data_IF_478931929925
#
_entry.id   IF_478931929925
#
_cell.length_a   1.000
_cell.length_b   1.000
_cell.length_c   1.000
_cell.angle_alpha   90.00
_cell.angle_beta   90.00
_cell.angle_gamma   90.00
#
_symmetry.space_group_name_H-M   'P 1'
#
loop_
_entity.id
_entity.type
_entity.pdbx_description
1 polymer ?
#
# COMPACT_ATOMS: atom_id res chain seq x y z
N UNK A 1 -8.41 -17.44 18.30
CA UNK A 1 -7.57 -15.93 18.52
C UNK A 1 -8.62 -14.78 19.29
N UNK A 2 -8.99 -14.00 18.92
CA UNK A 2 -9.56 -12.71 19.37
C UNK A 2 -10.89 -12.90 20.32
N UNK A 3 -11.72 -14.38 20.42
CA UNK A 3 -12.42 -14.60 21.67
C UNK A 3 -11.73 -15.22 22.47
N UNK A 4 -10.64 -15.83 22.50
CA UNK A 4 -10.03 -15.69 23.87
C UNK A 4 -9.30 -14.98 24.26
N UNK A 5 -8.95 -14.04 23.32
CA UNK A 5 -8.26 -12.69 23.93
C UNK A 5 -9.47 -11.94 24.73
N UNK A 6 -10.76 -12.07 24.55
CA UNK A 6 -11.55 -11.52 24.89
C UNK A 6 -12.34 -11.73 26.44
N UNK A 7 -12.49 -13.10 26.06
CA UNK A 7 -12.72 -13.50 27.59
C UNK A 7 -11.90 -13.91 28.88
N UNK A 8 -10.66 -13.84 28.11
CA UNK A 8 -9.29 -13.65 29.67
C UNK A 8 -9.05 -12.29 29.53
N UNK A 9 -9.98 -11.20 29.07
CA UNK A 9 -9.84 -9.98 29.77
C UNK A 9 -8.16 -9.62 28.94
N UNK A 10 -7.26 -10.18 28.33
CA UNK A 10 -5.75 -9.72 28.15
C UNK A 10 -6.24 -8.00 27.42
N UNK A 11 -5.49 -7.21 28.29
CA UNK A 11 -5.24 -5.49 28.28
C UNK A 11 -3.83 -5.88 26.89
N UNK A 12 -4.14 -6.20 25.41
CA UNK A 12 -2.83 -6.24 24.32
C UNK A 12 -3.47 -5.42 23.47
N UNK A 13 -2.18 -5.09 22.88
CA UNK A 13 -2.33 -4.25 21.64
C UNK A 13 -1.65 -4.39 20.10
N UNK A 14 -2.37 -4.96 19.09
CA UNK A 14 -1.82 -5.70 18.08
C UNK A 14 -2.34 -5.13 16.56
N UNK A 15 -1.43 -5.89 15.74
CA UNK A 15 -1.36 -5.69 14.47
C UNK A 15 -1.26 -6.35 13.04
N UNK A 16 -1.80 -6.63 12.66
CA UNK A 16 -1.29 -7.04 10.85
C UNK A 16 -0.64 -6.32 9.91
N UNK A 17 0.34 -6.20 10.20
CA UNK A 17 1.49 -5.23 9.76
C UNK A 17 1.59 -5.28 8.09
N UNK A 18 1.09 -6.38 7.33
CA UNK A 18 1.40 -7.20 5.93
C UNK A 18 0.54 -7.91 5.50
N UNK A 19 0.08 -7.81 4.06
CA UNK A 19 -0.44 -8.74 3.85
C UNK A 19 -1.64 -9.70 4.40
N UNK A 20 -2.54 -9.00 4.90
CA UNK A 20 -4.11 -9.58 5.26
C UNK A 20 -4.84 -10.12 4.08
N UNK A 21 -5.35 -11.22 4.21
CA UNK A 21 -6.31 -11.78 2.88
C UNK A 21 -7.51 -11.12 3.26
N UNK A 22 -7.67 -10.30 2.41
CA UNK A 22 -9.20 -9.11 2.26
C UNK A 22 -10.18 -9.89 2.46
N UNK A 23 -10.62 -10.99 1.70
CA UNK A 23 -11.66 -11.73 1.02
C UNK A 23 -11.59 -12.95 2.82
N UNK A 24 -10.92 -12.84 4.13
CA UNK A 24 -11.52 -13.57 4.60
C UNK A 24 -11.91 -12.19 5.96
N UNK A 25 -12.03 -10.86 5.99
CA UNK A 25 -11.85 -9.51 6.59
C UNK A 25 -13.47 -9.11 6.59
N UNK A 26 -15.08 -9.52 6.91
CA UNK A 26 -15.89 -8.96 6.80
C UNK A 26 -15.83 -7.75 8.20
N UNK A 27 -17.35 -7.34 8.10
CA UNK A 27 -17.62 -6.08 8.94
C UNK A 27 -17.32 -7.09 10.62
N UNK A 28 -18.10 -7.94 10.42
CA UNK A 28 -18.38 -9.09 12.11
C UNK A 28 -17.21 -9.47 12.65
N UNK A 29 -16.14 -9.74 11.66
CA UNK A 29 -14.46 -10.50 11.60
C UNK A 29 -13.84 -9.07 12.47
N UNK A 30 -13.99 -8.05 11.70
CA UNK A 30 -13.10 -6.68 11.95
C UNK A 30 -13.33 -6.29 13.29
N UNK A 31 -14.70 -6.04 13.59
CA UNK A 31 -15.40 -6.23 14.94
C UNK A 31 -14.78 -6.90 15.93
N UNK A 32 -14.54 -8.27 15.66
CA UNK A 32 -14.00 -8.69 16.92
C UNK A 32 -12.81 -8.68 16.71
N UNK A 33 -11.77 -8.30 16.05
CA UNK A 33 -10.76 -8.11 16.03
C UNK A 33 -10.12 -6.82 16.83
N UNK A 34 -10.84 -5.88 16.59
CA UNK A 34 -11.18 -4.74 17.28
C UNK A 34 -11.73 -4.35 18.80
N UNK A 35 -12.30 -5.29 19.42
CA UNK A 35 -12.43 -5.58 20.51
C UNK A 35 -11.07 -6.36 20.94
N UNK A 36 -10.78 -7.06 20.69
CA UNK A 36 -9.79 -7.79 21.16
C UNK A 36 -7.97 -7.37 20.74
N UNK A 37 -8.37 -5.97 21.02
CA UNK A 37 -7.32 -5.14 20.88
C UNK A 37 -6.08 -4.90 19.20
N UNK A 38 -6.86 -5.43 18.18
CA UNK A 38 -6.31 -4.85 16.92
C UNK A 38 -6.47 -3.46 17.09
N UNK A 39 -5.78 -2.69 16.25
CA UNK A 39 -5.72 -1.25 15.97
C UNK A 39 -4.92 -1.05 14.14
N UNK A 40 -4.32 -1.62 13.76
CA UNK A 40 -4.18 -1.55 12.35
C UNK A 40 -3.94 -2.93 11.45
N UNK A 41 -4.90 -2.73 10.39
CA UNK A 41 -4.68 -3.91 9.14
C UNK A 41 -3.83 -3.45 7.98
N UNK A 42 -2.72 -3.99 7.18
CA UNK A 42 -2.47 -3.71 6.12
C UNK A 42 -3.18 -4.85 5.00
N UNK A 43 -3.47 -4.16 4.16
CA UNK A 43 -4.10 -4.93 3.31
C UNK A 43 -2.89 -4.30 1.44
N UNK A 44 -2.55 -5.96 1.23
CA UNK A 44 -1.64 -6.05 -0.15
C UNK A 44 -2.64 -6.30 -1.82
N UNK A 45 -2.92 -5.47 -2.08
CA UNK A 45 -3.63 -5.42 -3.58
C UNK A 45 -2.75 -5.56 -4.68
N UNK A 46 -1.92 -5.01 -4.25
CA UNK A 46 -0.58 -5.14 -5.44
C UNK A 46 -0.86 -4.34 -6.30
N UNK A 47 -1.95 -4.49 -7.03
CA UNK A 47 -2.48 -4.25 -8.29
C UNK A 47 -4.36 -3.95 -8.66
N UNK A 48 -4.60 -2.74 -9.26
CA UNK A 48 -6.05 -2.67 -9.78
C UNK A 48 -6.49 -2.96 -10.80
N UNK A 49 -5.73 -4.14 -11.53
CA UNK A 49 -5.78 -4.29 -12.55
C UNK A 49 -5.91 -6.12 -12.96
N UNK A 50 -6.85 -6.37 -13.38
CA UNK A 50 -7.08 -8.08 -13.26
C UNK A 50 -6.20 -8.80 -14.34
N UNK A 51 -5.50 -8.17 -15.12
CA UNK A 51 -4.25 -8.23 -15.78
C UNK A 51 -3.28 -8.71 -15.11
N UNK A 52 -2.74 -7.53 -14.79
CA UNK A 52 -1.34 -7.46 -13.73
C UNK A 52 -1.45 -8.66 -12.77
N UNK A 53 -2.67 -8.84 -11.73
CA UNK A 53 -3.23 -9.82 -10.68
C UNK A 53 -2.89 -11.12 -11.38
N UNK A 54 -3.65 -11.44 -12.28
CA UNK A 54 -3.12 -12.59 -13.16
C UNK A 54 -1.71 -13.24 -12.90
N UNK A 55 -1.06 -12.04 -14.06
CA UNK A 55 0.60 -12.14 -14.18
C UNK A 55 1.46 -12.63 -13.08
N UNK A 56 1.03 -11.84 -11.74
CA UNK A 56 1.49 -11.87 -10.63
C UNK A 56 1.12 -12.99 -9.43
N UNK A 57 -0.12 -14.03 -10.45
CA UNK A 57 -0.49 -14.84 -9.87
C UNK A 57 -1.88 -15.04 -8.46
N UNK A 58 -1.77 -13.41 -8.66
CA UNK A 58 -2.19 -12.91 -7.21
C UNK A 58 -4.52 -13.47 -7.29
N UNK A 59 -4.54 -14.26 -6.48
CA UNK A 59 -6.24 -14.40 -6.42
C UNK A 59 -6.70 -13.98 -5.87
N UNK A 60 -7.20 -12.95 -6.03
CA UNK A 60 -8.02 -11.65 -5.13
C UNK A 60 -9.25 -10.65 -5.74
N UNK A 61 -10.06 -10.59 -5.04
CA UNK A 61 -11.11 -10.06 -5.81
C UNK A 61 -11.12 -8.62 -5.34
N UNK A 62 -10.82 -7.66 -6.25
CA UNK A 62 -11.04 -5.93 -5.92
C UNK A 62 -12.73 -5.26 -5.16
N UNK A 63 -13.36 -5.92 -5.86
CA UNK A 63 -14.63 -5.41 -4.73
C UNK A 63 -14.77 -6.10 -3.72
N UNK A 64 -14.49 -7.27 -3.09
CA UNK A 64 -14.64 -7.97 -1.55
C UNK A 64 -13.47 -7.46 -1.12
N UNK A 65 -12.07 -6.60 -1.65
CA UNK A 65 -11.30 -5.78 -1.04
C UNK A 65 -12.12 -4.28 -0.40
N UNK A 66 -12.45 -4.00 -1.69
CA UNK A 66 -13.54 -2.49 -1.04
C UNK A 66 -14.07 -2.81 -0.10
N UNK A 67 -15.26 -3.73 0.29
CA UNK A 67 -15.84 -4.44 0.98
C UNK A 67 -15.57 -4.44 2.55
N UNK A 68 -14.09 -5.15 2.43
CA UNK A 68 -13.70 -5.56 3.82
C UNK A 68 -12.83 -4.66 3.59
N UNK A 69 -12.37 -3.62 3.14
CA UNK A 69 -12.17 -2.22 3.62
C UNK A 69 -13.08 -0.97 4.41
N UNK A 70 -13.68 -0.93 3.82
CA UNK A 70 -15.35 -0.12 4.84
C UNK A 70 -15.58 -1.11 5.75
N UNK A 71 -15.75 -2.16 5.69
CA UNK A 71 -16.33 -3.07 7.63
C UNK A 71 -14.67 -2.99 8.10
N UNK A 72 -13.76 -3.06 8.07
CA UNK A 72 -12.31 -2.99 8.72
C UNK A 72 -12.55 -1.27 9.60
N UNK A 73 -12.46 -0.51 8.58
CA UNK A 73 -12.52 1.27 8.58
C UNK A 73 -13.83 1.42 10.03
N UNK A 74 -15.05 0.92 9.42
CA UNK A 74 -16.39 1.20 10.57
C UNK A 74 -16.33 0.18 11.66
N UNK A 75 -15.55 -0.60 11.93
CA UNK A 75 -15.43 -1.42 12.97
C UNK A 75 -14.29 -0.58 13.78
N UNK A 76 -13.82 0.67 13.09
CA UNK A 76 -12.62 1.26 14.15
C UNK A 76 -11.07 1.16 14.02
N UNK A 77 -10.89 0.25 12.97
CA UNK A 77 -9.25 -0.39 12.71
C UNK A 77 -8.97 0.85 11.65
N UNK A 78 -7.57 1.16 12.26
CA UNK A 78 -6.84 1.59 10.88
C UNK A 78 -6.64 0.85 9.72
N UNK A 79 -6.58 1.71 8.26
CA UNK A 79 -6.56 0.39 7.24
C UNK A 79 -5.11 1.11 6.25
N UNK A 80 -4.03 0.25 5.96
CA UNK A 80 -3.57 1.06 5.15
C UNK A 80 -3.30 -0.21 3.54
N UNK A 81 -3.26 0.21 2.72
CA UNK A 81 -3.17 -0.39 1.36
C UNK A 81 -2.07 -0.22 0.87
N UNK A 82 -0.98 -1.24 0.52
CA UNK A 82 0.10 -1.75 -0.17
C UNK A 82 -0.25 -1.81 -1.73
N UNK A 83 0.12 -1.19 -2.83
CA UNK A 83 -0.04 -1.61 -4.46
C UNK A 83 1.12 -1.68 -4.71
N UNK A 84 1.71 -1.66 -5.43
CA UNK A 84 2.67 -2.02 -6.83
C UNK A 84 2.62 -1.45 -8.37
N UNK A 85 3.68 -0.80 -8.45
CA UNK A 85 3.10 -0.08 -10.01
C UNK A 85 4.87 -0.93 -10.68
N UNK A 86 5.12 -0.89 -12.78
CA UNK A 86 6.06 -1.18 -12.88
C UNK A 86 6.64 -2.55 -12.77
N UNK A 87 5.30 -4.18 -13.60
CA UNK A 87 5.51 -4.90 -13.45
C UNK A 87 5.77 -5.31 -14.57
N UNK A 88 6.86 -6.28 -15.26
CA UNK A 88 7.30 -6.20 -16.95
C UNK A 88 6.20 -6.33 -17.92
N UNK A 89 4.82 -6.72 -18.26
CA UNK A 89 4.10 -6.72 -18.38
C UNK A 89 2.83 -5.49 -18.14
N UNK A 90 3.24 -4.77 -17.58
CA UNK A 90 2.93 -3.39 -16.82
C UNK A 90 2.13 -2.14 -17.96
N UNK A 91 0.89 -1.59 -18.33
CA UNK A 91 0.81 -0.89 -19.50
C UNK A 91 0.47 0.40 -18.64
N UNK A 92 0.55 1.73 -19.48
CA UNK A 92 0.30 2.74 -18.64
C UNK A 92 -1.72 2.69 -18.69
N UNK A 93 -2.41 1.69 -19.77
CA UNK A 93 -3.96 1.38 -19.25
C UNK A 93 -4.35 0.93 -18.12
N UNK A 94 -3.13 -0.27 -17.84
CA UNK A 94 -3.19 -0.66 -16.37
C UNK A 94 -2.79 0.29 -15.47
N UNK A 95 -2.06 1.12 -15.15
CA UNK A 95 -1.52 2.39 -14.20
C UNK A 95 -2.97 3.18 -13.96
N UNK A 96 -3.52 3.30 -14.99
CA UNK A 96 -5.13 4.58 -15.06
C UNK A 96 -5.60 3.41 -14.27
N UNK A 97 -6.23 1.60 -14.49
CA UNK A 97 -7.10 0.86 -13.58
C UNK A 97 -6.46 0.92 -12.02
N UNK A 98 -4.82 1.04 -11.73
CA UNK A 98 -4.63 1.53 -10.17
C UNK A 98 -5.09 2.99 -9.78
N UNK A 99 -4.63 3.86 -10.45
CA UNK A 99 -5.36 4.67 -10.11
C UNK A 99 -7.09 5.12 -9.95
N UNK A 100 -7.44 4.53 -10.48
CA UNK A 100 -8.93 4.06 -10.17
C UNK A 100 -8.83 3.67 -9.04
N UNK A 101 -8.58 2.82 -9.01
CA UNK A 101 -8.92 1.73 -7.86
C UNK A 101 -8.20 2.34 -6.28
N UNK A 102 -7.09 3.00 -6.41
CA UNK A 102 -6.58 3.84 -6.01
C UNK A 102 -7.59 4.61 -4.62
N UNK A 103 -8.40 5.41 -5.38
CA UNK A 103 -9.35 6.48 -5.35
C UNK A 103 -10.19 5.62 -4.89
N UNK A 104 -11.10 4.76 -5.31
CA UNK A 104 -11.58 3.89 -4.57
C UNK A 104 -11.62 3.26 -3.13
N UNK A 105 -10.43 2.99 -2.99
CA UNK A 105 -9.89 2.81 -1.88
C UNK A 105 -9.80 4.04 -0.86
N UNK A 106 -9.75 5.04 -1.46
CA UNK A 106 -9.66 6.43 -0.62
C UNK A 106 -10.97 6.58 -0.24
N UNK A 107 -12.08 6.84 -1.32
CA UNK A 107 -13.18 6.62 -1.05
C UNK A 107 -13.86 5.81 0.56
N UNK A 108 -13.25 4.67 0.11
CA UNK A 108 -13.54 3.32 0.99
C UNK A 108 -13.48 3.70 2.52
N UNK A 109 -12.69 4.63 2.84
CA UNK A 109 -11.83 5.01 4.31
C UNK A 109 -10.49 4.58 4.84
N UNK A 110 -9.99 3.96 3.39
CA UNK A 110 -8.83 3.44 3.90
C UNK A 110 -7.62 4.94 4.30
N UNK A 111 -7.18 4.35 5.65
CA UNK A 111 -5.82 5.66 6.25
C UNK A 111 -4.84 5.75 5.54
N UNK A 112 -3.96 5.03 4.75
CA UNK A 112 -3.16 5.09 3.85
C UNK A 112 -2.69 4.45 3.09
N UNK A 113 -1.91 4.83 2.56
CA UNK A 113 -1.55 4.21 1.18
C UNK A 113 -0.19 4.22 0.53
N UNK A 114 0.70 3.39 0.49
CA UNK A 114 2.29 3.06 -0.39
C UNK A 114 1.94 2.34 -1.33
N UNK A 115 3.30 3.06 -2.39
CA UNK A 115 2.98 2.64 -3.58
C UNK A 115 3.77 2.38 -3.87
N UNK A 116 4.45 1.35 -4.20
CA UNK A 116 6.19 0.72 -4.30
C UNK A 116 6.30 0.20 -6.02
N UNK A 117 7.50 0.22 -6.46
CA UNK A 117 7.86 -0.08 -7.42
C UNK A 117 7.78 -1.71 -7.31
N UNK A 118 7.82 -2.48 -8.57
CA UNK A 118 8.38 -3.99 -8.92
C UNK A 118 9.55 -3.75 -8.67
N UNK A 119 10.18 -4.55 -7.76
CA UNK A 119 11.75 -5.25 -7.86
C UNK A 119 11.23 -6.76 -7.70
N UNK A 120 11.89 -7.40 -8.84
CA UNK A 120 12.47 -9.11 -8.62
C UNK A 120 13.34 -9.69 -7.80
N UNK A 121 12.84 -10.59 -6.57
CA UNK A 121 13.69 -11.12 -5.82
C UNK A 121 13.85 -12.76 -6.15
N UNK A 122 14.97 -12.95 -6.19
CA UNK A 122 15.54 -14.53 -6.80
C UNK A 122 14.35 -15.09 -5.68
N UNK A 123 14.17 -16.33 -6.84
CA UNK A 123 13.04 -17.54 -6.45
C UNK A 123 11.88 -17.14 -6.84
N UNK A 124 11.44 -16.25 -7.34
CA UNK A 124 10.47 -15.83 -7.96
C UNK A 124 10.28 -15.86 -9.58
N UNK A 125 9.26 -16.26 -10.01
CA UNK A 125 9.11 -16.86 -11.24
C UNK A 125 9.23 -15.73 -12.36
N UNK A 126 9.08 -14.20 -11.98
CA UNK A 126 9.37 -13.12 -12.43
C UNK A 126 11.06 -13.04 -12.54
N UNK A 127 11.65 -13.08 -11.23
CA UNK A 127 12.96 -12.94 -11.59
C UNK A 127 13.52 -13.82 -12.38
N UNK A 128 13.32 -15.50 -12.41
CA UNK A 128 13.80 -16.12 -13.13
C UNK A 128 13.78 -16.11 -14.57
N UNK A 129 12.61 -15.15 -14.92
CA UNK A 129 12.28 -15.02 -16.55
C UNK A 129 13.57 -13.57 -16.92
N UNK A 130 13.12 -12.67 -16.22
CA UNK A 130 13.91 -11.79 -16.18
C UNK A 130 15.38 -11.85 -16.58
N UNK A 131 16.11 -12.74 -15.58
CA UNK A 131 17.64 -13.06 -16.01
C UNK A 131 17.45 -13.85 -16.87
N UNK A 132 16.72 -14.84 -17.14
CA UNK A 132 17.14 -15.72 -18.56
C UNK A 132 17.08 -14.54 -19.40
N UNK A 133 16.47 -13.53 -19.66
CA UNK A 133 16.28 -12.35 -20.50
C UNK A 133 17.35 -11.67 -21.02
N UNK A 134 18.25 -11.93 -19.71
CA UNK A 134 19.56 -11.16 -19.15
C UNK A 134 19.34 -9.35 -18.84
N UNK A 135 17.96 -9.33 -18.49
CA UNK A 135 17.61 -8.18 -18.01
C UNK A 135 17.90 -7.85 -16.23
N UNK A 136 18.19 -9.01 -15.54
CA UNK A 136 18.53 -8.84 -13.91
C UNK A 136 20.03 -9.80 -14.14
N UNK A 137 21.08 -9.37 -13.30
CA UNK A 137 22.25 -10.03 -12.98
C UNK A 137 22.08 -9.46 -11.36
N UNK A 138 22.72 -10.47 -10.56
CA UNK A 138 22.95 -10.35 -9.45
C UNK A 138 24.28 -9.76 -9.33
N UNK A 139 24.22 -8.05 -9.80
CA UNK A 139 25.51 -7.51 -9.60
C UNK A 139 25.05 -6.06 -8.57
N UNK A 140 25.86 -5.42 -8.46
CA UNK A 140 26.26 -4.38 -7.67
C UNK A 140 24.75 -3.15 -7.90
N UNK A 141 25.27 -3.07 -9.10
CA UNK A 141 23.51 -2.29 -9.97
C UNK A 141 22.11 -2.73 -9.60
N UNK A 142 22.04 -4.17 -9.35
CA UNK A 142 20.83 -4.93 -8.90
C UNK A 142 20.62 -4.56 -7.64
N UNK A 143 21.32 -4.51 -6.71
CA UNK A 143 20.99 -4.50 -4.97
C UNK A 143 21.00 -2.77 -4.82
N UNK A 144 21.67 -2.00 -5.35
CA UNK A 144 21.22 -0.55 -5.37
C UNK A 144 19.83 -0.38 -5.66
N UNK A 145 19.19 -1.17 -6.72
CA UNK A 145 17.73 -1.07 -7.50
C UNK A 145 16.69 -1.77 -6.65
N UNK A 146 17.23 -2.16 -5.74
CA UNK A 146 16.21 -3.17 -4.55
C UNK A 146 16.15 -1.71 -3.84
N UNK A 147 16.83 -0.93 -3.29
CA UNK A 147 16.77 0.53 -2.49
C UNK A 147 15.78 1.40 -2.60
N UNK A 148 15.30 1.33 -4.66
CA UNK A 148 14.27 2.22 -5.05
C UNK A 148 12.77 2.16 -4.54
N UNK A 149 12.96 0.55 -4.34
CA UNK A 149 11.28 -0.12 -4.07
C UNK A 149 10.09 0.70 -3.59
N UNK A 150 10.53 1.32 -2.32
CA UNK A 150 9.55 2.44 -1.79
C UNK A 150 10.05 3.63 -1.78
N UNK A 151 11.21 4.57 -2.88
CA UNK A 151 11.88 5.80 -3.18
C UNK A 151 10.67 6.67 -4.10
N UNK A 152 10.27 7.78 -3.56
CA UNK A 152 9.57 8.75 -4.38
C UNK A 152 10.60 9.60 -5.76
N UNK A 153 11.74 9.36 -5.14
CA UNK A 153 12.80 10.09 -6.36
C UNK A 153 13.47 9.54 -7.33
N UNK A 154 13.59 7.85 -7.09
CA UNK A 154 14.40 7.22 -7.74
C UNK A 154 13.45 6.03 -8.17
N UNK A 155 13.61 5.86 -9.53
CA UNK A 155 13.07 4.38 -10.05
C UNK A 155 14.19 3.94 -11.26
N UNK A 156 13.82 2.26 -10.97
CA UNK A 156 13.93 1.59 -12.23
C UNK A 156 12.92 0.51 -12.79
N UNK A 157 12.67 0.70 -14.19
CA UNK A 157 11.56 -0.08 -14.54
C UNK A 157 12.00 -0.95 -15.03
N UNK A 158 11.49 -2.45 -15.12
CA UNK A 158 11.53 -3.81 -15.43
C UNK A 158 10.66 -3.73 -16.72
N UNK A 159 9.52 -2.68 -16.49
CA UNK A 159 8.39 -2.69 -17.78
C UNK A 159 9.03 -2.59 -18.98
N UNK A 160 8.40 -3.54 -20.04
CA UNK A 160 8.54 -2.95 -21.67
C UNK A 160 8.07 -1.95 -21.77
N UNK A 161 6.78 -1.41 -21.42
CA UNK A 161 6.09 -0.51 -21.65
C UNK A 161 5.87 0.83 -21.04
N UNK A 162 6.81 0.69 -19.98
CA UNK A 162 6.89 1.71 -19.04
C UNK A 162 7.95 2.18 -18.67
N UNK A 163 8.67 3.73 -18.61
CA UNK A 163 9.52 4.18 -18.38
C UNK A 163 9.75 3.92 -16.96
N UNK A 164 11.61 4.79 -16.03
CA UNK A 164 11.16 5.56 -14.83
C UNK A 164 10.49 6.58 -14.74
N UNK A 165 10.57 7.14 -15.33
CA UNK A 165 9.74 8.57 -15.12
C UNK A 165 8.56 8.59 -15.18
N UNK A 166 7.68 7.31 -16.12
CA UNK A 166 6.50 7.03 -15.54
C UNK A 166 5.95 6.61 -14.60
N UNK A 167 6.63 5.37 -13.79
CA UNK A 167 6.54 5.14 -12.68
C UNK A 167 6.57 5.84 -11.26
N UNK A 168 7.59 7.00 -11.45
CA UNK A 168 7.40 7.84 -10.75
C UNK A 168 6.45 8.79 -10.87
N UNK A 169 6.25 9.20 -11.84
CA UNK A 169 5.03 10.16 -12.20
C UNK A 169 3.81 9.25 -11.63
N UNK A 170 3.88 7.89 -11.67
CA UNK A 170 2.33 7.62 -11.13
C UNK A 170 2.54 7.32 -9.42
N UNK A 171 3.31 6.73 -9.08
CA UNK A 171 3.54 7.24 -7.46
C UNK A 171 3.22 8.32 -6.74
N UNK A 172 3.78 9.70 -8.22
CA UNK A 172 3.54 11.25 -7.31
C UNK A 172 1.89 11.19 -7.14
N UNK A 173 1.26 11.13 -8.54
CA UNK A 173 -0.11 11.12 -9.02
C UNK A 173 -1.07 10.59 -8.01
N UNK A 174 -0.90 9.01 -7.76
CA UNK A 174 -1.50 8.13 -7.18
C UNK A 174 -0.99 8.53 -5.84
N UNK A 175 -0.34 8.92 -5.13
CA UNK A 175 -0.30 9.38 -3.77
C UNK A 175 -1.28 10.28 -3.15
N UNK A 176 -0.78 11.55 -4.71
CA UNK A 176 -1.83 12.96 -4.59
C UNK A 176 -3.21 12.68 -4.28
N UNK A 177 -3.94 12.10 -5.57
CA UNK A 177 -5.08 11.70 -5.34
C UNK A 177 -6.17 10.75 -4.81
N UNK A 178 -5.33 9.97 -3.44
CA UNK A 178 -5.33 8.93 -2.47
C UNK A 178 -5.76 10.14 -1.33
N UNK A 179 -4.51 10.90 -0.80
CA UNK A 179 -5.37 11.88 0.04
C UNK A 179 -5.60 13.47 -0.33
N UNK A 180 -5.71 13.42 -1.64
CA UNK A 180 -6.62 14.91 -1.89
C UNK A 180 -8.07 14.12 -1.75
N UNK A 181 -8.73 12.84 -1.75
CA UNK A 181 -10.19 12.17 -2.19
C UNK A 181 -10.40 11.92 -0.59
N UNK A 182 -9.25 11.49 -0.34
CA UNK A 182 -8.99 11.28 1.67
C UNK A 182 -9.81 12.42 2.18
N UNK A 183 -8.62 13.27 2.01
CA UNK A 183 -9.19 14.62 3.10
C UNK A 183 -10.28 15.58 2.33
N UNK A 184 -10.73 15.13 1.24
CA UNK A 184 -12.43 15.57 0.46
C UNK A 184 -13.47 14.97 1.61
N UNK A 185 -13.60 13.92 1.33
CA UNK A 185 -14.47 12.76 2.12
C UNK A 185 -14.46 12.79 3.93
N UNK A 186 -13.13 12.76 3.92
CA UNK A 186 -13.02 13.13 5.54
C UNK A 186 -12.33 14.33 5.75
N UNK A 187 -13.07 15.47 6.16
CA UNK A 187 -11.97 16.55 6.42
C UNK A 187 -11.21 16.60 7.74
N UNK A 188 -11.90 16.11 8.89
CA UNK A 188 -11.48 15.47 10.18
C UNK A 188 -10.15 15.50 10.27
N UNK A 189 -9.52 14.80 8.97
CA UNK A 189 -8.13 13.91 8.67
C UNK A 189 -7.27 15.28 8.48
N UNK A 190 -7.59 16.65 8.12
CA UNK A 190 -6.19 17.25 7.77
C UNK A 190 -6.11 18.02 9.05
N UNK A 191 -7.16 17.83 10.16
CA UNK A 191 -6.70 18.67 11.52
C UNK A 191 -5.60 17.58 12.19
N UNK A 192 -6.59 15.99 11.97
CA UNK A 192 -5.49 15.02 12.44
C UNK A 192 -4.10 15.17 11.93
N UNK A 193 -3.41 15.08 10.89
CA UNK A 193 -2.38 15.28 10.04
C UNK A 193 -1.81 16.23 10.91
N UNK A 194 -2.08 17.52 10.69
CA UNK A 194 -1.52 18.65 11.27
C UNK A 194 -1.26 18.99 12.47
N UNK A 195 -1.78 18.33 13.49
CA UNK A 195 -1.69 18.06 14.72
C UNK A 195 -0.79 16.62 14.75
N UNK A 196 -0.36 15.69 14.20
CA UNK A 196 0.15 14.82 14.21
C UNK A 196 1.92 15.01 14.04
N UNK A 197 1.59 15.87 12.91
CA UNK A 197 3.46 16.38 12.43
C UNK A 197 4.03 17.58 13.38
N UNK A 198 2.77 18.45 13.83
CA UNK A 198 3.20 19.32 15.06
C UNK A 198 3.87 18.19 16.27
N UNK A 199 3.17 17.23 16.47
CA UNK A 199 3.20 16.30 17.53
C UNK A 199 5.13 15.42 17.09
N UNK A 200 5.23 15.43 15.97
CA UNK A 200 6.30 14.73 15.30
C UNK A 200 5.86 13.61 15.79
N UNK A 201 4.19 13.26 15.24
CA UNK A 201 4.13 11.26 15.54
C UNK A 201 3.43 11.20 13.44
N UNK A 202 4.70 9.83 13.38
CA UNK A 202 4.83 9.57 12.05
C UNK A 202 3.54 8.38 12.09
N UNK A 203 2.04 8.29 11.61
CA UNK A 203 1.36 7.44 11.01
C UNK A 203 0.66 7.29 10.38
N UNK A 204 0.76 7.96 8.91
CA UNK A 204 0.93 7.93 7.72
C UNK A 204 2.02 8.21 6.77
N UNK A 205 2.27 7.62 6.15
CA UNK A 205 3.57 7.96 4.99
C UNK A 205 3.37 9.95 4.37
N UNK A 206 2.12 10.51 4.29
CA UNK A 206 2.20 11.74 4.03
C UNK A 206 3.03 12.53 5.44
N UNK A 207 2.33 12.12 6.75
CA UNK A 207 3.06 12.40 7.63
C UNK A 207 4.59 12.13 8.03
N UNK A 208 4.95 11.31 7.55
CA UNK A 208 6.76 10.90 7.20
C UNK A 208 7.24 11.71 6.38
N UNK A 209 6.44 11.58 5.61
CA UNK A 209 7.35 12.91 4.40
C UNK A 209 7.18 14.08 4.81
N UNK A 210 6.29 14.72 4.99
CA UNK A 210 6.20 16.32 5.66
C UNK A 210 7.28 16.24 6.70
N UNK A 211 7.41 15.42 8.38
CA UNK A 211 8.11 15.35 9.17
C UNK A 211 9.63 15.13 8.63
N UNK A 212 10.15 14.42 7.51
CA UNK A 212 11.59 14.37 6.90
C UNK A 212 11.88 15.58 6.22
N UNK A 213 10.64 16.43 5.58
CA UNK A 213 11.24 17.31 4.71
C UNK A 213 11.59 18.26 6.01
N UNK A 214 10.46 18.59 7.36
CA UNK A 214 10.69 19.47 8.29
C UNK A 214 11.90 19.40 8.74
N UNK A 215 12.62 17.88 9.35
CA UNK A 215 13.84 17.76 9.73
C UNK A 215 14.87 18.29 8.95
N UNK A 216 14.92 18.43 7.49
CA UNK A 216 15.97 18.50 6.77
C UNK A 216 15.98 20.12 6.68
N UNK A 217 15.23 21.13 6.78
CA UNK A 217 15.65 22.49 7.22
C UNK A 217 15.84 22.93 8.36
N UNK A 218 15.89 22.40 9.11
CA UNK A 218 15.94 22.40 10.48
C UNK A 218 17.50 21.86 10.78
N UNK A 219 18.06 21.83 9.76
CA UNK A 219 20.10 20.78 9.89
C UNK A 219 20.58 21.46 8.69
#
# INVERSE_FOLDING_TARGET
>A
FCEKVIEQKLDISWQLPSGTRSEAIDFEVARLMFRAGCKNLSYAPESGSDKVLKIIQKRISLEKMIDSVRGSVRAGLNVKANMMCGFPEETTLDLLKNLRFISRLSLAGCHDLSINQFSPYPGSDLFENLSQCGQVTLDRKYFQRLSFYSSMTNAYSYSEHLSSKQILLFKAVGTLTFYFLSFLRYPGRVFTTIRNVSRGVEFTRLEKTLLSYKRRQAG
#
